data_IF_998228383923
#
_entry.id   IF_998228383923
#
_cell.length_a   1.000
_cell.length_b   1.000
_cell.length_c   1.000
_cell.angle_alpha   90.00
_cell.angle_beta   90.00
_cell.angle_gamma   90.00
#
_symmetry.space_group_name_H-M   'P 1'
#
loop_
_entity.id
_entity.type
_entity.pdbx_description
1 polymer ?
#
# COMPACT_ATOMS: atom_id res chain seq x y z
N UNK A 1 -1.87 16.67 -54.12
CA UNK A 1 -2.51 15.26 -53.14
C UNK A 1 -1.29 14.81 -52.44
N UNK A 2 0.03 14.18 -52.96
CA UNK A 2 1.06 13.92 -52.44
C UNK A 2 1.63 14.11 -50.99
N UNK A 3 1.72 15.65 -51.03
CA UNK A 3 2.28 16.12 -49.58
C UNK A 3 1.98 15.80 -48.75
N UNK A 4 0.54 15.53 -48.61
CA UNK A 4 0.05 16.18 -47.56
C UNK A 4 -0.09 14.26 -46.93
N UNK A 5 -0.06 13.00 -47.59
CA UNK A 5 -0.06 12.27 -47.13
C UNK A 5 1.51 11.95 -46.42
N UNK A 6 2.61 12.65 -46.80
CA UNK A 6 3.65 12.51 -46.57
C UNK A 6 3.75 13.08 -45.52
N UNK A 7 3.64 14.01 -45.12
CA UNK A 7 3.54 14.86 -43.33
C UNK A 7 2.89 14.10 -42.37
N UNK A 8 1.36 13.39 -42.94
CA UNK A 8 0.70 12.54 -41.83
C UNK A 8 1.57 11.46 -41.53
N UNK A 9 2.31 10.73 -42.42
CA UNK A 9 2.95 9.23 -41.99
C UNK A 9 4.17 9.63 -41.26
N UNK A 10 4.59 10.80 -41.26
CA UNK A 10 6.19 11.06 -40.68
C UNK A 10 5.12 11.80 -39.08
N UNK A 11 3.94 12.26 -39.08
CA UNK A 11 3.29 12.15 -37.49
C UNK A 11 3.12 11.35 -36.76
N UNK A 12 2.45 10.31 -38.07
CA UNK A 12 1.97 9.24 -37.13
C UNK A 12 3.16 8.14 -36.97
N UNK A 13 4.40 8.08 -36.98
CA UNK A 13 5.71 7.66 -36.83
C UNK A 13 5.87 7.72 -35.56
N UNK A 14 5.78 9.50 -35.24
CA UNK A 14 6.41 10.00 -34.17
C UNK A 14 5.51 9.71 -32.81
N UNK A 15 4.33 10.08 -33.43
CA UNK A 15 3.06 9.50 -32.12
C UNK A 15 3.40 7.68 -32.06
N UNK A 16 3.44 7.15 -32.49
CA UNK A 16 3.93 5.58 -32.82
C UNK A 16 5.08 5.29 -31.97
N UNK A 17 6.37 5.75 -31.80
CA UNK A 17 7.52 5.70 -31.11
C UNK A 17 7.32 5.12 -30.19
N UNK A 18 7.38 4.08 -29.50
CA UNK A 18 7.41 3.52 -28.12
C UNK A 18 7.96 4.90 -27.21
N UNK A 19 9.01 5.05 -27.48
CA UNK A 19 10.24 5.50 -26.25
C UNK A 19 9.59 6.94 -26.50
N UNK A 20 8.74 7.63 -27.44
CA UNK A 20 8.06 9.50 -26.88
C UNK A 20 6.70 8.97 -26.13
N UNK A 21 5.84 7.47 -26.79
CA UNK A 21 4.48 7.92 -25.73
C UNK A 21 5.27 7.26 -24.17
N UNK A 22 6.02 6.69 -24.17
CA UNK A 22 6.49 6.31 -22.36
C UNK A 22 7.21 7.52 -21.88
N UNK A 23 7.89 8.21 -22.59
CA UNK A 23 8.25 9.74 -22.09
C UNK A 23 7.18 10.78 -22.01
N UNK A 24 6.29 10.97 -22.64
CA UNK A 24 4.97 11.54 -23.08
C UNK A 24 4.50 11.32 -21.47
N UNK A 25 3.71 9.97 -21.33
CA UNK A 25 3.08 9.70 -20.04
C UNK A 25 4.06 9.68 -18.63
N UNK A 26 5.41 9.61 -18.86
CA UNK A 26 5.90 9.58 -17.60
C UNK A 26 5.67 11.17 -17.13
N UNK A 27 5.95 12.11 -18.82
CA UNK A 27 5.94 13.60 -18.34
C UNK A 27 3.65 14.11 -17.98
N UNK A 28 3.57 13.56 -18.70
CA UNK A 28 1.61 13.63 -17.90
C UNK A 28 1.84 13.25 -16.73
N UNK A 29 2.27 12.07 -16.31
CA UNK A 29 1.86 11.68 -14.97
C UNK A 29 2.57 12.46 -14.19
N UNK A 30 3.80 12.76 -14.20
CA UNK A 30 4.39 13.99 -13.60
C UNK A 30 4.12 14.79 -12.99
N UNK A 31 3.15 15.69 -13.80
CA UNK A 31 2.70 17.01 -13.80
C UNK A 31 0.93 16.94 -13.19
N UNK A 32 0.45 15.48 -13.58
CA UNK A 32 -0.63 15.28 -12.76
C UNK A 32 0.04 15.41 -10.87
N UNK A 33 0.90 14.24 -10.91
CA UNK A 33 0.95 14.32 -9.62
C UNK A 33 1.72 16.03 -8.89
N UNK A 34 2.44 16.65 -9.75
CA UNK A 34 2.78 17.74 -9.17
C UNK A 34 1.02 18.48 -9.23
N UNK A 35 0.50 18.86 -9.91
CA UNK A 35 -0.43 19.16 -9.84
C UNK A 35 -1.82 19.09 -8.67
N UNK A 36 -1.96 17.29 -8.60
CA UNK A 36 -2.36 16.93 -7.11
C UNK A 36 -1.90 17.11 -6.08
N UNK A 37 -0.44 17.09 -5.41
CA UNK A 37 0.42 17.23 -4.63
C UNK A 37 -0.31 19.10 -4.10
N UNK A 38 -0.14 20.00 -5.29
CA UNK A 38 -0.29 21.45 -4.94
C UNK A 38 -1.73 21.76 -4.77
N UNK A 39 -2.38 21.13 -5.26
CA UNK A 39 -4.13 21.14 -4.84
C UNK A 39 -4.36 20.68 -3.69
N UNK A 40 -3.87 19.60 -2.94
CA UNK A 40 -3.89 19.25 -1.55
C UNK A 40 -3.27 20.21 -0.42
N UNK A 41 -1.94 21.13 -0.88
CA UNK A 41 -1.47 22.00 -0.32
C UNK A 41 -2.32 23.09 -0.15
N UNK A 42 -2.66 23.39 -1.61
CA UNK A 42 -3.99 24.33 -1.37
C UNK A 42 -5.08 24.24 -0.42
N UNK A 43 -5.41 22.86 -0.43
CA UNK A 43 -6.62 22.44 0.72
C UNK A 43 -5.94 22.80 2.11
N UNK A 44 -4.86 22.17 2.23
CA UNK A 44 -4.72 22.31 3.78
C UNK A 44 -4.40 23.90 4.21
N UNK A 45 -3.55 24.30 3.37
CA UNK A 45 -3.20 25.69 3.92
C UNK A 45 -4.82 26.83 4.01
N UNK A 46 -5.65 26.30 2.96
CA UNK A 46 -6.95 26.63 2.89
C UNK A 46 -7.70 26.71 4.33
N UNK A 47 -7.70 25.35 5.16
CA UNK A 47 -7.96 25.04 6.53
C UNK A 47 -7.10 25.04 7.87
N UNK A 48 -6.28 26.05 7.42
CA UNK A 48 -5.37 25.93 8.44
C UNK A 48 -4.59 25.09 9.30
N UNK A 49 -4.55 24.39 8.78
CA UNK A 49 -3.59 22.53 8.73
C UNK A 49 -1.78 22.72 8.49
N UNK A 50 -1.32 22.74 9.48
CA UNK A 50 0.30 23.14 9.05
C UNK A 50 0.55 21.39 8.88
N UNK A 51 1.82 21.08 7.89
CA UNK A 51 2.60 19.99 8.09
C UNK A 51 3.24 19.80 9.04
N UNK A 52 2.82 19.11 10.16
CA UNK A 52 3.83 19.22 11.24
C UNK A 52 3.97 17.81 11.86
N UNK A 53 5.15 16.97 12.57
CA UNK A 53 5.12 16.22 13.31
C UNK A 53 5.03 16.32 14.92
N UNK A 54 4.25 17.71 15.40
CA UNK A 54 4.28 17.82 16.47
C UNK A 54 3.03 17.06 16.82
N UNK A 55 2.17 16.47 16.66
CA UNK A 55 0.92 15.52 17.04
C UNK A 55 1.42 14.52 17.59
N UNK A 56 2.53 14.05 17.05
CA UNK A 56 3.38 12.65 17.48
C UNK A 56 3.71 13.11 19.24
N UNK A 57 3.76 14.29 19.61
CA UNK A 57 4.10 14.61 20.93
C UNK A 57 2.93 14.95 21.74
N UNK A 58 2.09 15.52 20.74
CA UNK A 58 1.12 15.63 22.07
C UNK A 58 0.04 14.59 22.48
N UNK A 59 -0.67 14.60 23.19
CA UNK A 59 -1.62 13.54 23.79
C UNK A 59 -2.33 12.88 23.37
N UNK A 60 -2.32 11.48 23.23
CA UNK A 60 -3.33 10.73 22.09
C UNK A 60 -4.98 10.92 22.61
N UNK A 61 -5.12 11.35 23.91
CA UNK A 61 -6.50 11.65 23.92
C UNK A 61 -7.49 10.56 23.79
N UNK A 62 -7.08 9.33 23.57
CA UNK A 62 -8.08 8.01 23.31
C UNK A 62 -7.06 7.02 24.29
N UNK A 63 -8.42 5.74 24.35
CA UNK A 63 -7.50 4.84 24.99
C UNK A 63 -7.50 3.41 23.56
N UNK A 64 -6.38 2.44 24.83
CA UNK A 64 -5.95 1.25 23.77
C UNK A 64 -6.58 0.29 24.32
N UNK A 65 -7.71 -0.60 23.34
CA UNK A 65 -8.10 -1.85 24.02
C UNK A 65 -7.27 -2.94 24.09
N UNK A 66 -6.20 -3.04 23.23
CA UNK A 66 -5.27 -3.89 23.28
C UNK A 66 -3.73 -3.41 23.33
N UNK A 67 -2.94 -4.34 24.09
CA UNK A 67 -1.26 -4.00 23.80
C UNK A 67 -0.63 -3.97 25.25
N UNK A 68 0.32 -2.58 25.12
CA UNK A 68 1.16 -2.33 26.49
C UNK A 68 0.23 -1.46 26.80
N UNK A 69 0.77 -1.33 28.17
CA UNK A 69 0.07 -0.45 29.21
C UNK A 69 0.16 1.33 28.43
N UNK A 70 -0.65 1.84 28.38
CA UNK A 70 -0.54 2.85 27.45
C UNK A 70 -1.73 3.45 28.54
N UNK A 71 -1.75 4.94 28.21
CA UNK A 71 -2.46 6.31 29.15
C UNK A 71 -3.01 6.75 27.76
N UNK A 72 -4.43 7.50 28.06
CA UNK A 72 -4.86 8.35 26.97
C UNK A 72 -3.93 10.04 27.37
N UNK A 73 -3.31 10.10 28.33
CA UNK A 73 -2.59 11.39 28.36
C UNK A 73 -0.39 10.61 28.04
N UNK A 74 -1.08 9.40 27.38
CA UNK A 74 0.65 9.48 26.77
C UNK A 74 0.68 9.81 25.30
N UNK A 75 1.74 10.16 24.73
CA UNK A 75 2.31 10.83 23.60
C UNK A 75 1.56 10.37 22.10
N UNK A 76 0.74 10.87 21.28
CA UNK A 76 0.44 9.67 19.91
C UNK A 76 1.85 9.03 19.73
N UNK A 77 3.00 9.50 19.66
CA UNK A 77 4.05 8.13 19.30
C UNK A 77 4.14 7.26 20.11
N UNK A 78 3.75 7.21 21.36
CA UNK A 78 3.21 5.64 22.09
C UNK A 78 2.40 4.70 21.63
N UNK A 79 1.58 5.36 21.44
CA UNK A 79 0.10 5.04 20.84
C UNK A 79 0.74 4.32 19.62
N UNK A 80 1.43 4.76 18.35
CA UNK A 80 1.48 4.33 17.60
C UNK A 80 2.27 3.00 17.40
N UNK A 81 3.60 2.90 18.79
CA UNK A 81 4.53 1.52 18.87
C UNK A 81 4.04 0.60 19.65
N UNK A 82 2.62 0.73 20.47
CA UNK A 82 1.74 -0.31 21.15
C UNK A 82 1.35 -1.09 20.27
N UNK A 83 0.72 -0.24 18.87
CA UNK A 83 -0.52 -0.76 18.13
C UNK A 83 0.68 -1.60 17.07
N UNK A 84 1.78 -1.35 16.63
CA UNK A 84 2.74 -2.04 15.86
C UNK A 84 2.98 -3.09 16.69
N UNK A 85 3.46 -3.21 17.92
CA UNK A 85 3.65 -4.15 18.23
C UNK A 85 2.49 -5.02 18.74
N UNK A 86 1.06 -4.18 18.69
CA UNK A 86 0.26 -5.79 19.00
C UNK A 86 -0.09 -6.23 17.72
N UNK A 87 -0.06 -5.66 15.80
CA UNK A 87 -0.41 -6.08 15.16
C UNK A 87 0.95 -7.44 15.18
N UNK A 88 2.17 -6.62 15.46
CA UNK A 88 3.70 -8.13 15.41
C UNK A 88 3.09 -9.35 16.01
N UNK A 89 2.69 -8.96 17.07
CA UNK A 89 2.24 -10.18 18.19
C UNK A 89 1.28 -11.21 17.65
N UNK A 90 0.33 -10.27 17.01
CA UNK A 90 -0.71 -11.06 16.57
C UNK A 90 0.03 -12.08 15.38
N UNK A 91 0.60 -11.44 14.57
CA UNK A 91 1.48 -11.89 13.10
C UNK A 91 2.33 -13.40 13.54
N UNK A 92 2.77 -12.92 14.92
CA UNK A 92 3.78 -13.94 14.91
C UNK A 92 3.29 -15.08 15.00
N UNK A 93 2.41 -15.01 16.18
CA UNK A 93 1.19 -16.46 16.22
C UNK A 93 0.37 -16.78 15.48
N UNK A 94 -0.25 -16.08 14.57
CA UNK A 94 -0.54 -16.59 13.12
C UNK A 94 0.30 -17.67 12.12
N UNK A 95 1.58 -16.47 12.19
CA UNK A 95 2.51 -17.49 11.20
C UNK A 95 3.06 -18.79 11.88
N UNK A 96 2.97 -18.75 13.01
CA UNK A 96 3.08 -20.28 13.60
C UNK A 96 2.11 -21.28 13.18
N UNK A 97 0.67 -20.71 13.56
CA UNK A 97 -0.36 -21.70 13.14
C UNK A 97 -0.20 -21.85 11.87
N UNK A 98 -0.24 -21.11 11.17
CA UNK A 98 -0.88 -20.71 9.77
C UNK A 98 0.68 -22.09 9.11
N UNK A 99 2.05 -22.02 9.73
CA UNK A 99 2.76 -23.06 9.37
C UNK A 99 2.71 -24.43 9.46
N UNK A 100 2.07 -24.81 10.73
CA UNK A 100 1.89 -25.79 11.60
C UNK A 100 0.43 -26.57 10.40
N UNK A 101 -0.39 -25.79 10.17
CA UNK A 101 -1.78 -26.15 9.55
C UNK A 101 -1.25 -26.50 8.10
N UNK A 102 0.20 -25.31 7.45
CA UNK A 102 -0.01 -25.62 6.07
C UNK A 102 0.63 -26.85 6.09
N UNK A 103 1.92 -27.21 6.99
CA UNK A 103 2.49 -28.28 6.44
C UNK A 103 1.63 -29.68 7.14
N UNK A 104 0.76 -30.09 7.76
CA UNK A 104 -0.13 -30.93 8.12
C UNK A 104 -1.01 -30.65 6.86
N UNK A 105 -1.44 -29.83 6.28
CA UNK A 105 -2.36 -29.79 5.36
C UNK A 105 -1.35 -30.62 4.24
N UNK A 106 -0.26 -29.99 3.69
CA UNK A 106 0.53 -30.53 3.15
C UNK A 106 0.91 -31.65 2.59
N UNK A 107 1.57 -32.74 4.51
CA UNK A 107 1.76 -34.27 4.26
C UNK A 107 0.57 -35.13 3.75
N UNK A 108 -1.03 -34.91 4.42
CA UNK A 108 -1.81 -35.02 4.26
C UNK A 108 -2.79 -35.04 2.74
N UNK A 109 -2.20 -33.99 1.87
CA UNK A 109 -2.27 -34.36 0.11
C UNK A 109 -1.51 -35.36 -0.41
N UNK A 110 -0.57 -35.43 0.43
CA UNK A 110 0.63 -36.33 -0.08
C UNK A 110 0.17 -37.85 0.18
N UNK A 111 -0.94 -37.58 1.40
CA UNK A 111 -1.24 -39.60 1.60
C UNK A 111 -1.73 -40.24 0.64
N UNK A 112 -1.53 -41.91 0.59
CA UNK A 112 -1.96 -42.68 0.10
C UNK A 112 -3.44 -43.02 0.76
N UNK A 113 -3.62 -42.97 1.48
CA UNK A 113 -5.46 -42.86 1.91
C UNK A 113 -5.93 -42.01 1.41
N UNK A 114 -6.99 -42.44 0.42
CA UNK A 114 -7.85 -41.65 -0.36
C UNK A 114 -8.39 -40.18 0.09
N UNK A 115 -9.36 -41.10 1.71
CA UNK A 115 -10.10 -40.05 2.23
C UNK A 115 -9.07 -38.94 2.60
N UNK A 116 -8.28 -38.97 3.11
CA UNK A 116 -7.83 -37.82 3.97
C UNK A 116 -7.06 -37.35 2.64
N UNK A 117 -6.70 -37.47 1.52
CA UNK A 117 -6.03 -36.66 0.49
C UNK A 117 -6.93 -36.31 0.03
N UNK A 118 -8.31 -36.70 -0.04
CA UNK A 118 -9.71 -35.62 -0.61
C UNK A 118 -10.45 -34.74 0.31
N UNK A 119 -10.09 -35.16 1.62
CA UNK A 119 -10.23 -33.60 2.75
C UNK A 119 -9.13 -32.59 2.74
N UNK A 120 -7.78 -32.99 2.40
CA UNK A 120 -6.77 -32.05 2.39
C UNK A 120 -6.44 -30.69 1.12
N UNK A 121 -7.42 -32.21 0.26
CA UNK A 121 -6.93 -31.34 -1.61
C UNK A 121 -8.60 -31.17 -2.09
N UNK A 122 -9.48 -29.76 -1.50
CA UNK A 122 -9.96 -29.22 -1.93
C UNK A 122 -9.55 -28.47 -3.29
#
# INVERSE_FOLDING_TARGET
MSAIAGARERSLRVLRDERFLRALGQAVFAIAVVLFVAWCLGNYRGRGLTFSFRFLREEASFDLAEGMAFSPIDPYWKAFLVGVSNTLKVAVVGIILATILGTITGVARLSTNWLISNIAGV
#
